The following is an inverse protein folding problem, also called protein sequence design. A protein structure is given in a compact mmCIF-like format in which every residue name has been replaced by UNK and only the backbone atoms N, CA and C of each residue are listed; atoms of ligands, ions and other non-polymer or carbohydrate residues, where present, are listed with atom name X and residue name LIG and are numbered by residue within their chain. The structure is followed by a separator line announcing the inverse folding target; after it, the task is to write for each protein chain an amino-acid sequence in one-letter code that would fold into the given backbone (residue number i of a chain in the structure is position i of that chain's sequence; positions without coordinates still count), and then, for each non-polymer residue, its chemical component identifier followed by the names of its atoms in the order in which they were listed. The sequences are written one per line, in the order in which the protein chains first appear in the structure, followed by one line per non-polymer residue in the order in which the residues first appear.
data_IF_043606343493
#
_entry.id   IF_043606343493
#
_cell.length_a   1.000
_cell.length_b   1.000
_cell.length_c   1.000
_cell.angle_alpha   90.00
_cell.angle_beta   90.00
_cell.angle_gamma   90.00
#
_symmetry.space_group_name_H-M   'P 1'
#
loop_
_entity.id
_entity.type
_entity.pdbx_description
1 polymer ?
#
# COMPACT_ATOMS: atom_id res chain seq x y z
N UNK A 1 -23.63 -11.80 10.08
CA UNK A 1 -23.14 -10.95 11.27
C UNK A 1 -24.05 -9.20 11.01
N UNK A 2 -25.45 -9.69 12.01
CA UNK A 2 -26.29 -8.60 12.36
C UNK A 2 -25.17 -7.31 12.57
N UNK A 3 -25.36 -6.23 12.20
CA UNK A 3 -24.86 -4.83 12.90
C UNK A 3 -25.75 -4.11 13.73
N UNK A 4 -25.50 -3.90 14.98
CA UNK A 4 -25.66 -3.38 15.76
C UNK A 4 -25.97 -1.69 15.64
N UNK A 5 -26.83 -0.73 14.07
CA UNK A 5 -26.82 0.04 13.67
C UNK A 5 -27.28 1.27 14.84
N UNK A 6 -26.36 1.49 16.09
CA UNK A 6 -26.54 2.79 16.85
C UNK A 6 -26.29 4.11 16.43
N UNK A 7 -25.32 3.93 15.93
CA UNK A 7 -24.36 4.99 15.06
C UNK A 7 -24.55 5.40 13.90
N UNK A 8 -25.10 6.22 13.06
CA UNK A 8 -25.42 6.43 11.83
C UNK A 8 -24.20 6.41 11.11
N UNK A 9 -24.52 5.86 10.02
CA UNK A 9 -22.46 6.32 9.08
C UNK A 9 -22.65 6.89 8.11
N UNK A 10 -22.41 8.37 7.94
CA UNK A 10 -22.75 9.21 6.52
C UNK A 10 -21.66 8.67 5.51
N UNK A 11 -22.54 8.80 4.00
CA UNK A 11 -21.83 8.22 3.02
C UNK A 11 -21.87 9.21 1.79
N UNK A 12 -22.42 10.22 2.28
CA UNK A 12 -22.73 11.05 1.46
C UNK A 12 -22.68 12.93 1.82
N UNK A 13 -22.53 13.61 1.35
CA UNK A 13 -22.18 15.62 1.75
C UNK A 13 -23.08 15.30 2.29
N UNK A 14 -24.09 15.89 3.49
CA UNK A 14 -25.17 16.55 3.89
C UNK A 14 -25.54 18.24 3.48
N UNK A 15 -24.05 18.81 2.92
CA UNK A 15 -24.46 20.19 3.25
C UNK A 15 -24.14 20.76 2.18
N UNK A 16 -24.95 21.59 1.70
CA UNK A 16 -25.24 22.67 0.28
C UNK A 16 -23.83 23.49 0.33
N UNK A 17 -23.66 24.25 -0.56
CA UNK A 17 -22.48 25.12 -0.86
C UNK A 17 -22.37 25.99 0.26
N UNK A 18 -23.45 27.11 0.45
CA UNK A 18 -23.42 28.02 1.41
C UNK A 18 -23.35 27.22 2.42
N UNK A 19 -23.50 26.35 2.98
CA UNK A 19 -23.71 25.64 4.21
C UNK A 19 -22.16 25.50 4.44
N UNK A 20 -21.27 24.75 3.05
CA UNK A 20 -19.86 24.87 3.30
C UNK A 20 -18.88 25.59 3.86
N UNK A 21 -19.24 26.79 2.92
CA UNK A 21 -18.97 28.08 2.95
C UNK A 21 -18.95 28.83 4.24
N UNK A 22 -20.47 28.71 5.31
CA UNK A 22 -20.39 29.16 5.89
C UNK A 22 -19.43 28.60 6.92
N UNK A 23 -19.17 27.40 6.80
CA UNK A 23 -19.26 26.40 8.50
C UNK A 23 -17.65 26.11 8.02
N UNK A 24 -17.33 25.33 6.86
CA UNK A 24 -15.86 25.20 7.08
C UNK A 24 -15.03 26.32 6.57
N UNK A 25 -13.88 25.79 6.69
CA UNK A 25 -12.65 26.30 6.10
C UNK A 25 -11.45 25.30 5.69
N UNK A 26 -10.42 25.59 4.48
CA UNK A 26 -9.59 24.89 4.03
C UNK A 26 -8.48 25.38 4.68
N UNK A 27 -7.92 24.06 5.55
CA UNK A 27 -6.29 24.64 6.08
C UNK A 27 -5.18 23.64 5.12
N UNK A 28 -4.30 24.47 5.14
CA UNK A 28 -2.74 23.66 4.25
C UNK A 28 -1.95 23.86 5.36
N UNK A 29 -1.67 22.34 5.06
CA UNK A 29 -0.44 22.13 6.47
C UNK A 29 0.89 22.21 5.62
N UNK A 30 2.01 22.87 5.79
CA UNK A 30 2.68 22.88 5.00
C UNK A 30 4.20 23.56 6.03
N UNK A 31 3.99 22.80 7.21
CA UNK A 31 5.20 23.51 8.12
C UNK A 31 6.27 22.20 8.08
N UNK A 32 6.36 21.00 7.53
CA UNK A 32 7.09 20.11 7.39
C UNK A 32 8.43 20.72 6.76
N UNK A 33 9.49 20.07 7.05
CA UNK A 33 10.72 20.65 5.86
C UNK A 33 10.59 18.99 5.21
N UNK A 34 9.60 17.68 5.37
CA UNK A 34 9.35 17.07 4.27
C UNK A 34 8.17 17.35 3.39
N UNK A 35 8.38 17.76 2.17
CA UNK A 35 7.09 17.81 1.34
C UNK A 35 6.56 16.94 1.43
N UNK A 36 6.53 15.72 1.14
CA UNK A 36 5.80 14.59 1.14
C UNK A 36 4.54 14.79 2.26
N UNK A 37 4.76 15.01 3.17
CA UNK A 37 4.11 15.11 4.73
C UNK A 37 3.20 16.35 4.28
N UNK A 38 2.99 17.74 3.50
CA UNK A 38 2.35 18.22 3.43
C UNK A 38 0.53 17.90 2.95
N UNK A 39 -0.19 18.55 3.39
CA UNK A 39 -1.61 17.92 3.21
C UNK A 39 -2.57 19.36 2.94
N UNK A 40 -3.85 18.88 2.10
CA UNK A 40 -4.65 20.01 2.63
C UNK A 40 -5.99 19.28 3.94
N UNK A 41 -6.59 19.59 4.61
CA UNK A 41 -8.03 19.10 4.88
C UNK A 41 -9.40 20.58 5.38
N UNK A 42 -10.25 20.34 5.09
CA UNK A 42 -11.02 21.05 5.15
C UNK A 42 -11.51 20.95 6.30
N UNK A 43 -11.85 21.55 7.85
CA UNK A 43 -12.18 20.96 8.79
C UNK A 43 -13.20 22.66 9.49
N UNK A 44 -14.16 22.24 10.15
CA UNK A 44 -15.25 23.28 10.75
C UNK A 44 -14.32 24.30 11.18
N UNK A 45 -15.06 25.51 10.92
CA UNK A 45 -14.79 27.43 11.40
C UNK A 45 -14.06 27.11 13.34
N UNK A 46 -15.08 26.38 14.00
CA UNK A 46 -14.63 26.26 15.47
C UNK A 46 -13.27 25.39 15.73
N UNK A 47 -13.39 24.62 14.71
CA UNK A 47 -11.12 24.13 15.18
C UNK A 47 -10.22 24.83 14.75
N UNK A 48 -9.28 24.77 15.64
CA UNK A 48 -7.86 25.57 15.40
C UNK A 48 -6.98 24.41 15.38
N UNK A 49 -5.44 24.83 14.36
CA UNK A 49 -4.56 24.52 14.97
C UNK A 49 -3.87 24.08 16.40
N UNK A 50 -3.24 23.14 16.73
CA UNK A 50 -2.73 22.74 17.93
C UNK A 50 -1.55 22.25 18.09
N UNK A 51 -1.09 22.66 19.61
CA UNK A 51 0.31 21.75 19.27
C UNK A 51 0.32 20.61 19.07
N UNK A 52 1.15 20.05 18.58
CA UNK A 52 1.54 18.50 18.05
C UNK A 52 1.72 17.87 19.26
N UNK A 53 0.87 16.75 20.31
CA UNK A 53 1.93 16.04 21.13
C UNK A 53 2.43 14.73 21.03
N UNK A 54 3.84 14.64 21.31
CA UNK A 54 4.74 13.57 20.68
C UNK A 54 3.86 12.09 20.86
N UNK A 55 2.49 11.49 21.26
CA UNK A 55 2.21 10.19 21.17
C UNK A 55 0.46 10.25 21.11
N UNK A 56 -0.05 10.79 20.31
CA UNK A 56 -1.25 11.04 19.85
C UNK A 56 -1.65 9.37 19.40
N UNK A 57 -1.14 8.22 19.12
CA UNK A 57 -1.29 7.18 19.14
C UNK A 57 -0.46 6.35 19.40
N UNK A 58 -0.32 5.55 20.84
CA UNK A 58 0.62 4.95 21.69
C UNK A 58 0.73 3.46 21.13
N UNK A 59 1.77 2.82 21.05
CA UNK A 59 2.21 1.80 20.33
C UNK A 59 1.72 1.30 19.04
N UNK A 60 1.36 2.08 18.02
CA UNK A 60 1.14 2.12 16.76
C UNK A 60 2.08 2.22 16.03
N UNK A 61 3.35 3.05 16.35
CA UNK A 61 4.14 3.33 15.37
C UNK A 61 3.82 4.38 13.96
N UNK A 62 3.06 5.54 14.32
CA UNK A 62 2.49 6.30 13.96
C UNK A 62 2.74 7.89 14.24
N UNK A 63 3.79 8.06 13.70
CA UNK A 63 3.72 10.13 13.67
C UNK A 63 2.77 10.90 13.57
N UNK A 64 2.82 11.98 14.63
CA UNK A 64 1.64 12.82 14.38
C UNK A 64 2.03 14.26 13.55
N UNK A 65 1.21 14.00 12.42
CA UNK A 65 1.88 15.37 11.44
C UNK A 65 0.86 16.60 11.65
N UNK A 66 -0.15 16.84 12.37
CA UNK A 66 -1.03 17.43 12.54
C UNK A 66 -2.55 17.11 13.69
N UNK A 67 -2.90 18.59 14.43
CA UNK A 67 -3.66 18.45 15.28
C UNK A 67 -5.01 19.62 15.06
N UNK A 68 -5.88 19.49 15.49
CA UNK A 68 -7.07 20.35 15.59
C UNK A 68 -8.04 20.25 16.19
N UNK A 69 -8.47 20.84 16.99
CA UNK A 69 -9.83 20.97 18.31
C UNK A 69 -10.35 22.05 18.49
N UNK A 70 -11.84 21.92 19.03
CA UNK A 70 -12.92 22.84 19.30
C UNK A 70 -12.28 23.74 19.84
N UNK A 71 -12.10 25.28 19.94
CA UNK A 71 -11.63 25.97 20.74
C UNK A 71 -12.69 26.88 21.71
N UNK A 72 -14.00 27.03 21.21
CA UNK A 72 -15.61 27.68 21.77
C UNK A 72 -16.44 26.12 22.13
N UNK A 73 -17.42 27.00 22.97
CA UNK A 73 -18.16 26.40 23.88
C UNK A 73 -19.15 25.23 22.73
N UNK A 74 -18.52 24.41 21.52
CA UNK A 74 -19.09 24.30 20.52
C UNK A 74 -19.53 22.67 21.11
N UNK A 75 -19.63 21.44 21.02
CA UNK A 75 -19.43 20.22 21.15
C UNK A 75 -18.32 19.83 20.41
N UNK A 76 -17.36 19.25 21.38
CA UNK A 76 -15.91 18.96 21.24
C UNK A 76 -15.80 17.91 20.25
N UNK A 77 -14.79 18.16 19.33
CA UNK A 77 -14.42 17.85 17.92
C UNK A 77 -13.29 17.61 18.04
N UNK A 78 -12.08 16.69 17.83
CA UNK A 78 -11.08 16.56 17.43
C UNK A 78 -10.14 16.34 16.37
N UNK A 79 -9.18 16.26 15.07
CA UNK A 79 -9.02 16.05 14.19
C UNK A 79 -7.29 15.85 14.51
N UNK A 80 -6.77 14.34 13.89
CA UNK A 80 -5.39 14.07 13.87
C UNK A 80 -4.90 14.01 12.77
N UNK A 81 -4.08 14.02 11.98
CA UNK A 81 -3.42 13.79 11.20
C UNK A 81 -2.06 13.13 11.73
N UNK A 82 -1.97 11.62 10.89
CA UNK A 82 -0.57 11.07 11.18
C UNK A 82 -0.27 10.59 10.17
N UNK A 83 1.27 9.69 10.14
CA UNK A 83 1.64 9.45 8.94
C UNK A 83 2.72 8.09 9.47
N UNK A 84 2.73 6.86 8.78
CA UNK A 84 3.78 6.09 9.30
C UNK A 84 4.08 6.09 7.32
N UNK A 85 5.63 5.55 7.51
CA UNK A 85 6.49 4.40 6.41
C UNK A 85 6.70 2.97 6.52
N UNK A 86 6.04 2.14 6.03
CA UNK A 86 5.82 1.36 5.94
C UNK A 86 6.75 0.16 5.07
N UNK A 87 8.01 -0.35 4.98
CA UNK A 87 8.64 -0.99 4.25
C UNK A 87 8.15 -1.94 3.20
N UNK A 88 7.25 -2.19 3.19
CA UNK A 88 6.68 -3.15 2.20
C UNK A 88 4.94 -2.55 2.11
N UNK A 89 4.87 -2.28 1.19
CA UNK A 89 3.39 -2.19 0.64
C UNK A 89 2.12 -3.13 0.88
N UNK A 90 1.57 -2.77 1.09
CA UNK A 90 -0.14 -3.41 2.01
C UNK A 90 -1.38 -2.21 1.67
N UNK A 91 -3.05 -3.36 0.98
CA UNK A 91 -3.89 -2.27 1.13
C UNK A 91 -3.87 -1.36 2.62
N UNK A 92 -4.50 -0.08 2.30
CA UNK A 92 -4.84 0.79 2.99
C UNK A 92 -5.67 0.22 4.51
N UNK A 93 -6.68 -0.50 3.87
CA UNK A 93 -7.70 -1.16 5.06
C UNK A 93 -7.05 -2.34 5.97
N UNK A 94 -5.51 -3.12 5.18
CA UNK A 94 -5.32 -3.91 5.93
C UNK A 94 -4.50 -3.50 7.01
N UNK A 95 -3.52 -2.67 6.76
CA UNK A 95 -2.65 -1.34 7.38
C UNK A 95 -3.28 -1.33 8.72
N UNK A 96 -4.51 -0.39 8.49
CA UNK A 96 -5.25 0.40 9.38
C UNK A 96 -6.17 -0.15 10.55
N UNK A 97 -6.39 -1.78 10.02
CA UNK A 97 -7.26 -2.90 11.18
C UNK A 97 -5.65 -2.89 11.91
N UNK A 98 -4.76 -3.54 11.39
CA UNK A 98 -3.77 -3.13 12.80
C UNK A 98 -3.48 -2.08 13.52
N UNK A 99 -3.52 -1.46 12.78
CA UNK A 99 -3.45 -0.07 14.03
C UNK A 99 -5.04 0.20 14.82
N UNK A 100 -6.01 0.17 14.53
CA UNK A 100 -6.95 -0.12 14.91
C UNK A 100 -7.12 -1.32 16.16
N UNK A 101 -6.96 -2.34 15.74
CA UNK A 101 -6.29 -3.40 16.84
C UNK A 101 -5.42 -3.17 17.53
N UNK A 102 -4.32 -2.61 17.64
CA UNK A 102 -3.16 -1.92 18.73
C UNK A 102 -3.45 -0.64 19.74
N UNK A 103 -4.48 -0.08 18.99
CA UNK A 103 -5.24 1.12 19.80
C UNK A 103 -6.69 0.66 20.94
N UNK A 104 -7.16 -0.78 20.26
CA UNK A 104 -7.93 -0.79 21.33
C UNK A 104 -9.75 -0.86 20.88
N UNK A 105 -9.44 -0.07 19.28
CA UNK A 105 -10.66 0.48 18.77
C UNK A 105 -11.67 -0.66 18.23
N UNK A 106 -12.83 -0.80 18.29
CA UNK A 106 -13.55 -1.62 18.21
C UNK A 106 -14.45 -0.94 16.93
N UNK A 107 -14.34 -1.43 15.51
CA UNK A 107 -14.86 -1.04 14.44
C UNK A 107 -16.50 -0.88 14.79
N UNK A 108 -17.30 -0.24 13.94
CA UNK A 108 -18.54 0.25 14.10
C UNK A 108 -18.88 -0.14 12.71
N UNK A 109 -18.29 0.49 12.15
CA UNK A 109 -18.89 0.35 10.28
C UNK A 109 -17.53 0.40 9.43
N UNK A 110 -17.55 0.30 8.06
CA UNK A 110 -16.60 0.14 7.11
C UNK A 110 -17.39 0.32 5.59
N UNK A 111 -16.41 1.64 5.16
CA UNK A 111 -16.81 1.62 3.71
C UNK A 111 -15.98 0.82 2.34
N UNK A 112 -16.82 -0.03 1.63
CA UNK A 112 -15.85 -0.78 1.19
C UNK A 112 -15.39 -0.08 0.11
N UNK A 113 -14.02 0.19 0.00
CA UNK A 113 -13.47 1.10 -1.26
C UNK A 113 -13.21 -0.02 -1.93
N UNK A 114 -13.76 -0.05 -3.60
CA UNK A 114 -13.50 -0.94 -4.15
C UNK A 114 -12.41 -0.37 -5.22
N UNK A 115 -12.58 0.89 -5.53
CA UNK A 115 -11.13 1.77 -5.79
C UNK A 115 -11.16 3.12 -5.24
N UNK A 116 -10.04 3.71 -5.12
CA UNK A 116 -10.41 5.25 -4.56
C UNK A 116 -11.37 5.75 -4.42
N UNK A 117 -12.16 6.45 -3.29
CA UNK A 117 -12.99 7.01 -3.70
C UNK A 117 -12.19 8.86 -4.13
N UNK A 118 -13.15 9.37 -3.77
CA UNK A 118 -12.68 10.38 -4.29
C UNK A 118 -11.73 11.15 -3.92
N UNK A 119 -10.81 11.84 -3.94
CA UNK A 119 -9.78 12.54 -3.33
C UNK A 119 -8.68 11.22 -2.68
N UNK A 120 -8.88 10.12 -3.23
CA UNK A 120 -7.88 8.96 -3.11
C UNK A 120 -8.11 8.45 -1.82
N UNK A 121 -8.38 8.22 -0.74
CA UNK A 121 -9.05 8.08 -0.08
C UNK A 121 -9.44 6.34 -0.21
N UNK A 122 -8.41 4.95 0.65
CA UNK A 122 -8.17 3.70 0.24
C UNK A 122 -8.97 3.53 1.28
N UNK A 123 -9.10 3.78 2.63
CA UNK A 123 -10.30 3.21 3.54
C UNK A 123 -10.85 4.22 4.26
N UNK A 124 -11.91 3.70 5.16
CA UNK A 124 -13.08 4.68 5.24
C UNK A 124 -13.78 3.60 6.13
N UNK A 125 -13.22 4.11 7.95
CA UNK A 125 -14.14 3.21 8.68
C UNK A 125 -14.39 4.55 9.85
N UNK A 126 -15.98 3.91 10.67
CA UNK A 126 -16.13 4.04 11.80
C UNK A 126 -15.94 3.60 12.79
N UNK A 127 -15.63 3.69 14.48
CA UNK A 127 -15.13 3.23 15.33
C UNK A 127 -15.24 3.55 16.55
N UNK A 128 -15.76 2.97 17.73
CA UNK A 128 -16.18 3.17 19.10
C UNK A 128 -14.83 2.72 20.00
N UNK A 129 -13.98 3.68 21.07
CA UNK A 129 -13.35 3.59 22.14
C UNK A 129 -13.96 3.59 23.47
N UNK A 130 -13.81 3.29 24.36
CA UNK A 130 -13.88 2.93 25.83
C UNK A 130 -13.08 3.51 26.49
N UNK A 131 -12.75 4.36 26.96
CA UNK A 131 -11.87 4.74 28.00
C UNK A 131 -12.02 4.24 29.64
N UNK A 132 -10.68 4.07 29.93
CA UNK A 132 -10.68 3.38 31.74
C UNK A 132 -11.57 4.40 32.49
N UNK A 133 -11.59 5.66 32.16
CA UNK A 133 -12.41 6.28 33.09
C UNK A 133 -14.10 5.79 32.19
N UNK A 134 -14.43 5.00 31.68
CA UNK A 134 -16.08 4.90 30.97
C UNK A 134 -16.19 5.48 29.83
N UNK A 135 -15.64 7.11 29.16
CA UNK A 135 -16.07 7.57 28.22
C UNK A 135 -16.09 7.21 26.90
N UNK A 136 -16.99 6.88 26.32
CA UNK A 136 -17.17 6.62 24.93
C UNK A 136 -16.77 7.24 23.64
N UNK A 137 -15.39 7.24 22.77
CA UNK A 137 -15.30 8.06 22.04
C UNK A 137 -15.82 7.51 20.78
N UNK A 138 -16.58 8.07 19.77
CA UNK A 138 -16.59 7.62 17.81
C UNK A 138 -15.34 8.40 16.99
N UNK A 139 -15.11 7.55 16.30
CA UNK A 139 -13.87 8.22 15.60
C UNK A 139 -14.38 7.82 13.85
N UNK A 140 -13.89 8.22 13.22
CA UNK A 140 -13.86 8.03 11.57
C UNK A 140 -12.66 8.51 11.16
N UNK A 141 -11.80 7.34 10.67
CA UNK A 141 -10.80 6.98 10.10
C UNK A 141 -10.98 6.80 8.78
N UNK A 142 -9.39 7.99 8.08
CA UNK A 142 -9.81 7.32 6.45
C UNK A 142 -8.06 7.58 6.06
N UNK A 143 -7.76 6.94 5.37
CA UNK A 143 -6.38 6.46 4.86
C UNK A 143 -6.17 6.36 3.83
N UNK A 144 -5.46 7.71 3.23
CA UNK A 144 -4.57 7.60 1.92
C UNK A 144 -3.35 7.22 1.92
N UNK A 145 -2.69 6.23 0.82
CA UNK A 145 -1.18 5.71 0.73
C UNK A 145 -0.57 6.29 -0.51
N UNK A 146 0.89 6.32 -0.48
CA UNK A 146 1.53 6.86 -1.69
C UNK A 146 2.48 5.71 -1.51
N UNK A 147 3.41 5.64 -2.79
CA UNK A 147 4.34 4.61 -2.81
C UNK A 147 5.38 5.74 -2.28
N UNK A 148 6.54 5.02 -1.58
CA UNK A 148 7.95 5.89 -1.15
C UNK A 148 8.88 5.54 -2.71
N UNK A 149 9.00 5.93 -3.32
CA UNK A 149 9.76 5.97 -4.64
C UNK A 149 11.60 6.02 -4.30
N UNK A 150 12.09 6.43 -3.25
CA UNK A 150 12.83 7.07 -2.83
C UNK A 150 13.87 5.17 -2.31
N UNK A 151 13.01 4.80 -1.24
CA UNK A 151 13.51 3.92 0.07
C UNK A 151 11.99 2.59 -0.30
N UNK A 152 11.40 2.20 -1.53
CA UNK A 152 10.27 1.87 -1.61
C UNK A 152 9.32 1.78 -0.45
N UNK A 153 8.51 0.78 -0.81
CA UNK A 153 7.96 -0.03 0.44
C UNK A 153 6.47 1.36 0.22
N UNK A 154 5.29 1.66 1.21
CA UNK A 154 4.46 2.14 1.67
C UNK A 154 4.65 3.88 2.60
N UNK A 155 3.91 4.89 1.79
CA UNK A 155 3.39 5.79 2.74
C UNK A 155 2.37 6.17 3.34
N UNK A 156 1.75 5.69 4.48
CA UNK A 156 0.48 6.05 5.28
C UNK A 156 -0.10 6.81 5.79
N UNK A 157 -1.29 7.99 5.34
CA UNK A 157 -1.56 8.91 5.68
C UNK A 157 -2.94 8.73 6.58
N UNK A 158 -3.35 8.98 7.95
CA UNK A 158 -4.49 8.99 8.38
C UNK A 158 -4.64 10.23 8.81
N UNK A 159 -5.74 10.56 8.16
CA UNK A 159 -7.22 11.63 9.02
C UNK A 159 -8.00 10.54 10.25
N UNK A 160 -7.91 10.89 11.16
CA UNK A 160 -8.66 10.81 12.43
C UNK A 160 -9.55 11.89 12.78
N UNK A 161 -11.00 11.72 12.69
CA UNK A 161 -11.94 12.55 13.49
C UNK A 161 -12.72 12.18 14.46
N UNK A 162 -12.72 12.53 15.44
CA UNK A 162 -13.35 12.22 16.66
C UNK A 162 -14.31 13.02 17.72
N UNK A 163 -15.29 12.32 18.31
CA UNK A 163 -15.88 12.89 19.44
C UNK A 163 -16.39 12.57 20.84
N UNK A 164 -16.86 12.44 21.80
CA UNK A 164 -17.56 11.90 22.74
C UNK A 164 -19.01 11.34 22.18
N UNK A 165 -19.59 9.72 22.55
CA UNK A 165 -20.14 9.30 21.81
C UNK A 165 -21.67 10.14 21.61
N UNK A 166 -21.83 10.39 22.89
CA UNK A 166 -23.13 11.28 22.99
C UNK A 166 -23.31 12.90 22.20
N UNK A 167 -22.82 13.05 21.51
CA UNK A 167 -22.27 14.37 20.76
C UNK A 167 -22.14 14.04 19.05
N UNK A 168 -22.27 12.54 19.01
CA UNK A 168 -21.66 11.94 18.02
C UNK A 168 -22.97 12.47 16.70
N UNK A 169 -24.58 11.90 17.27
CA UNK A 169 -25.67 12.48 16.01
C UNK A 169 -25.62 13.73 15.48
N UNK A 170 -25.28 14.54 16.81
CA UNK A 170 -25.15 16.34 16.22
C UNK A 170 -24.14 16.62 15.28
N UNK A 171 -22.61 16.08 14.90
CA UNK A 171 -21.78 15.98 15.11
C UNK A 171 -21.46 15.38 13.59
N UNK A 172 -22.20 14.29 13.14
CA UNK A 172 -22.03 13.02 12.05
C UNK A 172 -22.12 14.07 10.85
N UNK A 173 -22.04 14.62 10.59
CA UNK A 173 -22.23 15.06 9.44
C UNK A 173 -20.93 16.18 9.13
N UNK A 174 -20.35 16.72 10.01
CA UNK A 174 -19.26 17.23 10.02
C UNK A 174 -17.69 16.41 10.22
N UNK A 175 -17.86 15.84 10.84
CA UNK A 175 -16.77 14.12 11.27
C UNK A 175 -17.24 13.65 9.82
N UNK A 176 -17.95 13.83 9.55
CA UNK A 176 -17.90 12.98 7.68
C UNK A 176 -17.32 13.89 6.46
N UNK A 177 -17.47 15.28 6.31
CA UNK A 177 -17.15 16.10 5.79
C UNK A 177 -15.72 16.46 5.73
N UNK A 178 -14.98 16.28 7.03
CA UNK A 178 -13.62 16.48 7.12
C UNK A 178 -13.33 15.17 6.82
N UNK A 179 -13.72 14.25 7.49
CA UNK A 179 -13.10 12.91 6.97
C UNK A 179 -12.53 12.79 5.72
N UNK A 180 -13.62 13.29 5.12
CA UNK A 180 -13.49 13.00 3.13
C UNK A 180 -13.10 14.04 2.51
N UNK A 181 -12.75 15.21 3.03
CA UNK A 181 -11.95 16.31 2.31
C UNK A 181 -10.37 16.85 2.60
N UNK A 182 -9.93 16.03 2.33
CA UNK A 182 -8.35 15.76 2.49
C UNK A 182 -7.15 15.47 1.17
N UNK A 183 -6.43 15.77 1.42
CA UNK A 183 -5.35 15.22 0.06
C UNK A 183 -4.03 15.85 0.46
N UNK A 184 -3.15 14.69 -0.04
CA UNK A 184 -1.28 15.27 0.64
C UNK A 184 -1.35 16.34 -1.53
N UNK A 185 -0.66 17.07 -0.78
CA UNK A 185 -0.21 18.50 -1.60
C UNK A 185 0.79 17.58 -2.83
N UNK A 186 1.70 16.96 -2.61
CA UNK A 186 2.78 16.20 -3.54
C UNK A 186 2.74 14.61 -3.16
N UNK A 187 1.97 14.15 -4.32
CA UNK A 187 2.13 12.89 -4.21
C UNK A 187 3.01 13.01 -5.80
N UNK A 188 3.72 11.06 -5.40
CA UNK A 188 4.32 10.74 -6.14
C UNK A 188 3.65 10.53 -7.26
N UNK A 189 4.29 11.26 -8.51
CA UNK A 189 4.15 11.23 -10.14
C UNK A 189 4.03 9.98 -10.37
N UNK A 190 4.14 8.50 -9.59
CA UNK A 190 4.22 7.13 -10.49
C UNK A 190 2.61 6.99 -10.20
N UNK A 191 1.37 7.26 -9.84
CA UNK A 191 0.38 7.34 -9.86
C UNK A 191 -0.15 5.99 -9.11
N UNK A 192 0.84 5.91 -7.97
CA UNK A 192 1.07 4.54 -7.15
C UNK A 192 -0.19 3.75 -6.13
N UNK A 193 -0.81 5.00 -6.01
CA UNK A 193 -1.96 4.50 -4.93
C UNK A 193 -2.89 4.00 -5.60
N UNK A 194 -2.56 2.89 -5.75
CA UNK A 194 -3.81 1.88 -6.02
C UNK A 194 -4.08 0.70 -5.52
N UNK A 195 -5.16 0.00 -5.12
CA UNK A 195 -5.62 -1.30 -4.80
C UNK A 195 -4.60 -2.35 -4.80
N UNK A 196 -4.46 -3.31 -4.22
CA UNK A 196 -3.97 -4.68 -4.56
C UNK A 196 -5.09 -5.72 -4.62
N UNK A 197 -4.55 -6.42 -5.69
CA UNK A 197 -6.05 -7.52 -5.87
C UNK A 197 -4.84 -9.00 -5.33
N UNK A 198 -5.53 -9.90 -4.68
CA UNK A 198 -4.97 -11.40 -4.83
C UNK A 198 -5.29 -12.42 -6.11
N UNK A 199 -3.77 -12.73 -6.14
CA UNK A 199 -4.04 -14.26 -7.26
C UNK A 199 -3.59 -15.10 -6.20
N UNK A 200 -5.08 -16.45 -6.74
CA UNK A 200 -4.36 -17.41 -6.43
C UNK A 200 -3.94 -18.70 -7.24
N UNK A 201 -3.08 -18.93 -6.66
CA UNK A 201 -2.05 -19.97 -7.20
C UNK A 201 -2.54 -21.56 -7.21
N UNK A 202 -4.16 -21.68 -6.21
CA UNK A 202 -4.58 -23.06 -6.10
C UNK A 202 -4.26 -23.52 -4.34
N UNK A 203 -4.53 -24.27 -4.06
CA UNK A 203 -5.02 -24.24 -2.17
C UNK A 203 -4.84 -23.36 -1.25
N UNK A 204 -4.24 -23.33 -0.27
CA UNK A 204 -3.80 -21.72 -0.50
C UNK A 204 -2.87 -21.00 -0.13
N UNK A 205 -2.06 -21.34 -1.72
CA UNK A 205 -0.92 -20.86 -1.84
C UNK A 205 -1.54 -19.24 -2.93
N UNK A 206 -1.23 -18.32 -2.81
CA UNK A 206 -1.65 -16.59 -3.01
C UNK A 206 -0.51 -15.85 -3.12
N UNK A 207 -0.74 -14.50 -3.95
CA UNK A 207 0.10 -13.57 -4.21
C UNK A 207 -0.50 -12.09 -4.25
N UNK A 208 -0.41 -11.21 -4.07
CA UNK A 208 -0.63 -9.76 -4.67
C UNK A 208 0.04 -8.92 -5.26
N UNK A 209 -1.05 -8.28 -6.69
CA UNK A 209 -0.12 -7.43 -7.06
C UNK A 209 -0.76 -6.00 -7.48
N UNK A 210 -0.94 -5.21 -7.84
CA UNK A 210 -0.95 -3.51 -8.30
C UNK A 210 -2.72 -4.02 -8.77
N UNK A 211 -3.71 -3.44 -8.92
CA UNK A 211 -4.91 -4.35 -10.15
C UNK A 211 -4.78 -3.39 -11.33
N UNK A 212 -3.63 -2.42 -11.71
CA UNK A 212 -3.59 -2.21 -12.61
C UNK A 212 -2.53 -3.46 -13.79
N UNK A 213 -2.35 -4.02 -12.83
CA UNK A 213 -1.06 -5.56 -13.72
C UNK A 213 -2.29 -6.92 -13.61
N UNK A 214 -1.73 -7.35 -15.18
CA UNK A 214 -2.49 -8.94 -15.18
C UNK A 214 -1.75 -10.07 -14.81
N UNK A 215 -2.00 -11.08 -14.31
CA UNK A 215 -1.56 -12.35 -13.91
C UNK A 215 -2.09 -13.43 -14.48
N UNK A 216 -1.08 -14.53 -15.67
CA UNK A 216 -1.32 -14.76 -16.10
C UNK A 216 -0.76 -16.40 -15.78
N UNK A 217 -1.41 -17.81 -15.03
CA UNK A 217 -0.60 -19.17 -15.61
C UNK A 217 -0.83 -19.66 -16.66
N UNK A 218 0.67 -19.51 -17.29
CA UNK A 218 0.61 -20.31 -18.56
C UNK A 218 0.71 -21.51 -18.84
N UNK A 219 1.94 -22.54 -17.85
CA UNK A 219 1.52 -23.96 -17.34
C UNK A 219 1.89 -23.74 -15.93
N UNK A 220 1.41 -25.12 -15.76
CA UNK A 220 1.35 -25.75 -14.25
C UNK A 220 2.31 -25.14 -13.01
N UNK A 221 3.41 -24.82 -13.72
CA UNK A 221 5.12 -24.34 -13.25
C UNK A 221 5.45 -22.78 -13.76
N UNK A 222 4.60 -21.92 -14.50
CA UNK A 222 4.94 -20.86 -15.32
C UNK A 222 3.99 -19.94 -14.94
N UNK A 223 4.17 -18.83 -14.21
CA UNK A 223 2.69 -17.52 -14.12
C UNK A 223 3.61 -16.51 -14.79
N UNK A 224 3.03 -15.87 -15.66
CA UNK A 224 3.30 -14.63 -15.61
C UNK A 224 2.41 -13.65 -15.66
N UNK A 225 3.28 -12.16 -14.94
CA UNK A 225 2.50 -10.72 -14.24
C UNK A 225 2.84 -9.90 -15.42
N UNK A 226 2.21 -8.86 -15.46
CA UNK A 226 2.32 -8.18 -17.04
C UNK A 226 1.54 -6.36 -16.72
N UNK A 227 2.13 -5.79 -17.39
CA UNK A 227 1.58 -4.49 -17.26
C UNK A 227 1.58 -4.01 -18.39
N UNK A 228 0.77 -3.65 -19.12
CA UNK A 228 0.59 -2.86 -20.14
C UNK A 228 -0.82 -2.01 -20.46
N UNK A 229 0.39 -0.35 -20.98
CA UNK A 229 -0.18 0.66 -21.11
C UNK A 229 -0.27 1.02 -22.43
N UNK A 230 -1.31 1.56 -23.07
CA UNK A 230 -1.45 1.79 -24.62
C UNK A 230 -1.21 0.81 -25.32
N UNK A 231 -1.33 -0.53 -24.93
CA UNK A 231 -0.56 -1.82 -25.98
C UNK A 231 0.83 -2.04 -26.20
N UNK A 232 1.55 -1.25 -25.16
CA UNK A 232 2.78 -1.77 -25.01
C UNK A 232 3.01 -2.43 -23.66
N UNK A 233 3.77 -3.28 -23.41
CA UNK A 233 4.53 -4.11 -21.96
C UNK A 233 4.77 -2.79 -21.55
N UNK A 234 4.89 -2.82 -20.78
CA UNK A 234 6.11 -1.46 -19.45
C UNK A 234 6.63 -2.47 -18.65
N UNK A 235 6.21 -3.46 -18.30
CA UNK A 235 6.83 -4.48 -17.58
C UNK A 235 6.39 -5.92 -17.13
N UNK A 236 7.70 -7.06 -16.88
CA UNK A 236 7.03 -8.33 -17.22
C UNK A 236 7.67 -9.09 -16.11
N UNK A 237 7.36 -9.43 -15.24
CA UNK A 237 7.85 -10.62 -14.02
C UNK A 237 7.28 -12.10 -14.14
N UNK A 238 8.10 -12.56 -14.61
CA UNK A 238 7.96 -14.37 -14.67
C UNK A 238 8.06 -14.69 -13.51
N UNK A 239 7.35 -16.05 -13.22
CA UNK A 239 7.65 -16.96 -11.67
C UNK A 239 8.08 -18.33 -12.61
N UNK A 240 9.07 -19.08 -12.23
CA UNK A 240 8.88 -20.84 -12.27
C UNK A 240 8.93 -21.63 -10.77
N UNK A 241 8.65 -22.34 -10.84
CA UNK A 241 8.62 -23.39 -9.74
C UNK A 241 8.88 -24.77 -10.15
N UNK A 242 9.87 -25.26 -9.54
CA UNK A 242 10.59 -26.57 -9.54
C UNK A 242 10.57 -27.11 -8.31
N UNK A 243 9.96 -28.42 -8.53
CA UNK A 243 10.68 -29.52 -7.07
C UNK A 243 12.03 -29.72 -6.51
N UNK A 244 11.92 -29.95 -5.86
CA UNK A 244 13.46 -30.79 -4.99
C UNK A 244 14.13 -31.38 -5.66
N UNK A 245 13.62 -32.72 -6.69
CA UNK A 245 13.98 -33.36 -7.44
C UNK A 245 14.73 -32.88 -8.90
N UNK A 246 14.11 -31.03 -9.15
CA UNK A 246 14.53 -30.86 -10.32
C UNK A 246 15.77 -29.93 -9.67
N UNK A 247 15.57 -29.21 -8.84
CA UNK A 247 16.87 -28.37 -8.56
C UNK A 247 17.34 -28.70 -6.55
N UNK A 248 18.49 -28.60 -6.40
CA UNK A 248 19.38 -28.49 -4.97
C UNK A 248 19.68 -27.60 -4.25
N UNK A 249 19.69 -26.46 -5.18
CA UNK A 249 20.77 -25.26 -4.86
C UNK A 249 20.22 -24.33 -5.42
N UNK A 250 20.36 -23.20 -4.93
CA UNK A 250 19.98 -21.68 -5.51
C UNK A 250 20.83 -21.09 -6.94
N UNK A 251 22.24 -21.75 -7.23
CA UNK A 251 22.21 -22.14 -8.15
C UNK A 251 22.11 -22.60 -9.35
N UNK A 252 21.79 -24.13 -9.02
CA UNK A 252 20.98 -25.13 -10.02
C UNK A 252 19.77 -24.23 -10.22
N UNK A 253 18.93 -23.53 -9.51
CA UNK A 253 17.65 -22.70 -10.07
C UNK A 253 18.10 -21.40 -11.00
N UNK A 254 18.91 -21.34 -10.59
CA UNK A 254 19.11 -19.43 -11.93
C UNK A 254 20.01 -20.19 -13.24
N UNK A 255 20.84 -20.97 -12.73
CA UNK A 255 21.32 -21.59 -13.71
C UNK A 255 20.09 -22.15 -14.87
N UNK A 256 19.08 -23.03 -14.63
CA UNK A 256 18.38 -23.80 -15.03
C UNK A 256 16.90 -22.84 -15.70
N UNK A 257 17.02 -21.71 -15.12
CA UNK A 257 15.83 -20.47 -15.35
C UNK A 257 16.78 -19.47 -16.35
N UNK A 258 17.50 -19.41 -15.76
CA UNK A 258 18.23 -18.51 -16.97
C UNK A 258 19.07 -19.21 -17.94
N UNK A 259 18.95 -20.44 -18.81
CA UNK A 259 19.15 -21.27 -19.44
C UNK A 259 18.37 -21.33 -20.74
N UNK A 260 17.24 -20.65 -20.42
CA UNK A 260 16.02 -20.40 -21.33
C UNK A 260 16.32 -19.10 -22.28
N UNK A 261 16.86 -18.01 -21.35
CA UNK A 261 17.23 -16.99 -22.44
C UNK A 261 18.31 -17.07 -23.75
N UNK A 262 19.44 -18.07 -23.74
CA UNK A 262 19.76 -18.61 -25.11
C UNK A 262 19.02 -19.40 -25.17
N UNK A 263 18.39 -20.55 -25.05
CA UNK A 263 17.14 -21.39 -25.92
C UNK A 263 16.53 -20.68 -26.65
N UNK A 264 15.84 -19.54 -26.29
CA UNK A 264 14.67 -18.73 -27.26
C UNK A 264 15.69 -17.96 -28.27
N UNK A 265 16.79 -17.61 -27.82
CA UNK A 265 17.75 -16.54 -28.79
C UNK A 265 19.12 -16.64 -28.73
N UNK A 266 19.69 -17.10 -29.19
CA UNK A 266 21.46 -17.41 -29.29
C UNK A 266 22.24 -16.35 -28.75
N UNK A 267 21.59 -15.19 -29.51
CA UNK A 267 21.95 -13.62 -29.43
C UNK A 267 22.16 -13.15 -28.42
N UNK A 268 21.11 -13.56 -26.98
CA UNK A 268 20.92 -12.85 -25.90
C UNK A 268 21.64 -13.53 -24.64
N UNK A 269 22.61 -12.27 -24.75
CA UNK A 269 23.36 -12.60 -23.48
C UNK A 269 23.05 -11.99 -22.13
N UNK A 270 23.23 -12.78 -20.99
CA UNK A 270 23.01 -12.24 -19.49
C UNK A 270 24.48 -12.40 -18.86
N UNK A 271 24.72 -11.12 -18.56
CA UNK A 271 25.81 -10.43 -17.96
C UNK A 271 25.24 -9.92 -16.32
N UNK A 272 24.96 -11.34 -15.39
CA UNK A 272 24.54 -11.20 -13.96
C UNK A 272 25.69 -11.06 -13.07
N UNK A 273 25.49 -10.25 -12.16
CA UNK A 273 26.67 -10.35 -10.98
C UNK A 273 25.67 -11.48 -10.16
N UNK A 274 26.82 -11.93 -9.31
CA UNK A 274 27.18 -13.23 -7.88
C UNK A 274 25.39 -13.13 -7.39
N UNK A 275 25.35 -14.55 -7.63
CA UNK A 275 24.00 -14.34 -6.08
C UNK A 275 24.32 -13.86 -4.72
N UNK A 276 23.30 -13.39 -4.48
CA UNK A 276 23.64 -12.28 -3.09
C UNK A 276 22.53 -12.81 -2.23
N UNK A 277 23.12 -12.75 -0.74
CA UNK A 277 21.85 -12.65 0.36
C UNK A 277 20.81 -11.86 0.58
N UNK A 278 19.48 -11.90 0.22
CA UNK A 278 18.75 -10.95 0.49
C UNK A 278 18.39 -10.90 2.16
N UNK A 279 17.76 -9.68 2.40
CA UNK A 279 17.57 -9.45 4.07
C UNK A 279 16.20 -9.88 3.81
N UNK A 280 15.60 -11.08 4.82
CA UNK A 280 14.99 -11.48 5.06
C UNK A 280 13.53 -10.88 6.05
N UNK A 281 13.49 -9.42 5.67
CA UNK A 281 12.40 -8.50 6.61
C UNK A 281 11.64 -8.31 5.47
N UNK A 282 11.74 -9.17 4.34
CA UNK A 282 10.34 -8.44 3.21
C UNK A 282 9.37 -9.76 3.59
N UNK A 283 9.55 -10.83 3.78
CA UNK A 283 8.80 -11.62 4.06
C UNK A 283 9.05 -12.89 5.04
N UNK A 284 9.23 -12.84 6.24
CA UNK A 284 9.67 -13.85 7.11
C UNK A 284 9.34 -15.37 6.83
N UNK A 285 8.25 -15.42 6.10
CA UNK A 285 7.58 -17.15 5.82
C UNK A 285 8.30 -17.51 4.65
N UNK A 286 8.73 -17.29 3.64
CA UNK A 286 9.60 -17.36 2.91
C UNK A 286 11.49 -17.60 3.82
N UNK A 287 11.82 -18.62 3.49
CA UNK A 287 13.41 -19.54 4.19
C UNK A 287 14.35 -18.18 3.73
N UNK A 288 15.18 -18.73 3.34
CA UNK A 288 16.44 -17.64 2.66
C UNK A 288 16.19 -17.71 1.38
N UNK A 289 16.30 -15.95 0.68
CA UNK A 289 16.08 -15.72 -0.43
C UNK A 289 17.52 -15.35 -0.85
N UNK A 290 17.88 -15.57 -2.09
CA UNK A 290 18.63 -14.89 -2.82
C UNK A 290 18.52 -13.81 -4.01
N UNK A 291 19.12 -12.99 -4.11
CA UNK A 291 18.93 -12.59 -5.16
C UNK A 291 20.03 -12.03 -6.06
N UNK A 292 19.97 -11.40 -7.42
CA UNK A 292 20.80 -11.13 -8.88
C UNK A 292 20.38 -10.36 -9.07
N UNK A 293 21.00 -9.53 -9.63
CA UNK A 293 21.10 -8.03 -11.00
C UNK A 293 21.94 -8.12 -12.01
N UNK A 294 21.48 -7.58 -12.56
CA UNK A 294 21.93 -7.97 -14.42
C UNK A 294 21.58 -7.09 -15.37
N UNK A 295 22.27 -7.52 -16.50
CA UNK A 295 21.55 -6.88 -17.71
C UNK A 295 21.71 -7.91 -18.79
N UNK A 296 20.22 -7.55 -19.47
CA UNK A 296 19.94 -8.77 -20.58
C UNK A 296 20.52 -7.95 -21.92
N UNK A 297 21.34 -8.51 -22.59
CA UNK A 297 22.10 -7.75 -24.19
C UNK A 297 21.30 -8.90 -25.04
N UNK A 298 20.40 -8.25 -26.45
CA UNK A 298 20.17 -9.03 -27.33
C UNK A 298 21.09 -8.44 -28.76
N UNK A 299 22.06 -9.05 -29.18
CA UNK A 299 23.16 -8.89 -30.58
C UNK A 299 22.22 -8.41 -31.66
N UNK A 300 21.11 -9.46 -31.78
CA UNK A 300 20.04 -9.06 -32.87
C UNK A 300 19.23 -7.79 -33.28
N UNK A 301 19.36 -6.94 -31.99
CA UNK A 301 18.26 -6.46 -31.91
C UNK A 301 18.92 -5.08 -31.35
N UNK A 302 20.30 -5.36 -30.83
CA UNK A 302 20.97 -3.84 -29.79
C UNK A 302 19.93 -3.39 -29.19
N UNK A 303 19.34 -4.18 -27.96
CA UNK A 303 18.73 -3.96 -26.89
C UNK A 303 19.44 -4.01 -25.78
N UNK A 304 19.27 -3.28 -24.37
CA UNK A 304 19.91 -4.16 -23.45
C UNK A 304 18.48 -3.58 -22.74
N UNK A 305 18.28 -4.91 -21.52
CA UNK A 305 17.23 -4.75 -20.49
C UNK A 305 17.90 -4.91 -19.54
N UNK A 306 17.07 -4.22 -18.24
CA UNK A 306 17.79 -4.89 -16.95
C UNK A 306 16.71 -5.83 -16.60
N UNK A 307 18.04 -6.55 -15.61
CA UNK A 307 17.17 -7.68 -14.88
C UNK A 307 17.40 -7.72 -13.77
N UNK A 308 16.71 -8.52 -12.63
CA UNK A 308 16.48 -8.74 -11.22
C UNK A 308 15.96 -10.47 -10.78
N UNK A 309 16.62 -11.12 -10.17
CA UNK A 309 15.54 -12.11 -9.59
C UNK A 309 15.55 -12.28 -8.33
N UNK A 310 14.80 -13.56 -7.82
CA UNK A 310 15.14 -13.83 -6.58
C UNK A 310 14.39 -15.30 -6.41
N UNK A 311 15.36 -16.01 -5.64
CA UNK A 311 15.39 -17.53 -5.72
C UNK A 311 15.21 -17.98 -3.95
N UNK A 312 14.35 -18.67 -3.97
CA UNK A 312 14.04 -19.02 -2.22
C UNK A 312 13.18 -20.51 -2.32
N UNK A 313 13.57 -21.17 -1.55
CA UNK A 313 12.61 -22.62 -1.34
C UNK A 313 12.06 -22.53 0.01
N UNK A 314 10.41 -22.77 -0.49
CA UNK A 314 9.45 -22.92 0.77
C UNK A 314 8.87 -24.47 0.37
N UNK A 315 8.77 -25.16 1.72
CA UNK A 315 8.41 -26.07 1.93
C UNK A 315 8.89 -27.27 0.51
N UNK A 316 9.88 -27.44 0.03
CA UNK A 316 10.25 -28.35 -0.67
C UNK A 316 10.24 -27.96 -1.96
N UNK A 317 9.78 -26.45 -2.48
CA UNK A 317 9.27 -26.15 -3.54
C UNK A 317 10.71 -25.11 -3.72
N UNK A 318 10.80 -24.85 -4.92
CA UNK A 318 12.00 -23.67 -5.07
C UNK A 318 11.57 -22.86 -6.62
N UNK A 319 10.98 -21.88 -5.92
CA UNK A 319 10.62 -20.24 -6.52
C UNK A 319 11.65 -19.76 -6.91
N UNK A 320 11.71 -19.09 -8.37
CA UNK A 320 12.58 -18.59 -9.15
C UNK A 320 11.30 -17.20 -9.84
N UNK A 321 11.73 -15.87 -8.98
CA UNK A 321 10.98 -14.64 -9.76
C UNK A 321 11.92 -13.96 -10.20
N UNK A 322 11.45 -13.51 -11.53
CA UNK A 322 12.43 -12.42 -12.22
C UNK A 322 11.64 -11.09 -12.76
N UNK A 323 11.98 -10.07 -12.54
CA UNK A 323 11.50 -9.05 -13.42
C UNK A 323 12.80 -9.06 -14.68
N UNK A 324 12.22 -8.89 -15.86
CA UNK A 324 12.96 -7.72 -17.44
C UNK A 324 11.96 -7.07 -17.85
N UNK A 325 13.10 -5.91 -17.71
CA UNK A 325 12.61 -4.51 -18.47
C UNK A 325 13.59 -3.88 -19.15
N UNK A 326 13.08 -2.37 -18.97
CA UNK A 326 13.80 -1.88 -19.92
C UNK A 326 14.61 -0.92 -19.01
N UNK A 327 16.06 -0.36 -19.25
CA UNK A 327 16.98 -0.10 -18.04
C UNK A 327 16.12 1.51 -17.86
N UNK A 328 16.29 1.93 -16.59
CA UNK A 328 16.42 3.25 -15.55
C UNK A 328 15.99 4.40 -16.07
N UNK A 329 16.59 4.45 -17.17
CA UNK A 329 17.27 5.98 -17.88
C UNK A 329 16.17 6.19 -19.64
N UNK A 330 14.94 5.09 -19.30
CA UNK A 330 13.83 4.65 -20.37
C UNK A 330 12.70 5.69 -20.13
N UNK A 331 12.76 6.41 -21.06
CA UNK A 331 11.39 7.52 -20.53
C UNK A 331 9.87 6.87 -20.82
N UNK A 332 9.89 5.59 -21.81
CA UNK A 332 8.74 5.26 -21.64
C UNK A 332 8.58 4.36 -20.26
N UNK A 333 9.56 3.76 -19.76
CA UNK A 333 9.37 2.36 -18.76
C UNK A 333 9.87 2.87 -16.92
N UNK A 334 8.55 2.52 -16.95
CA UNK A 334 8.70 3.62 -15.20
C UNK A 334 9.42 1.74 -14.65
N UNK A 335 10.09 2.04 -14.32
CA UNK A 335 11.46 1.22 -13.29
C UNK A 335 10.77 0.87 -12.02
N UNK A 336 10.09 2.42 -11.55
CA UNK A 336 10.10 2.12 -10.01
C UNK A 336 8.47 1.17 -9.88
N UNK A 337 7.60 1.76 -11.23
CA UNK A 337 6.58 0.94 -10.84
C UNK A 337 6.60 -0.84 -11.23
N UNK A 338 7.52 -1.42 -11.44
CA UNK A 338 8.09 -2.64 -12.05
C UNK A 338 8.64 -3.19 -10.07
N UNK A 339 9.43 -2.43 -10.28
CA UNK A 339 10.39 -2.40 -8.92
C UNK A 339 9.15 -2.55 -7.62
N UNK A 340 7.86 -1.75 -7.33
CA UNK A 340 7.13 -1.58 -7.00
C UNK A 340 6.00 -2.80 -6.74
N UNK A 341 5.68 -3.36 -7.80
CA UNK A 341 4.95 -4.92 -8.48
C UNK A 341 5.82 -6.26 -7.53
N UNK A 342 7.12 -6.15 -7.95
CA UNK A 342 8.13 -7.09 -7.79
C UNK A 342 8.06 -6.85 -6.35
N UNK A 343 8.23 -6.25 -5.47
CA UNK A 343 8.46 -6.05 -3.85
C UNK A 343 6.94 -6.19 -3.33
N UNK A 344 5.63 -5.80 -4.07
CA UNK A 344 4.61 -6.14 -3.55
C UNK A 344 4.27 -7.81 -3.53
N UNK A 345 4.95 -8.42 -4.52
CA UNK A 345 4.53 -9.94 -4.65
C UNK A 345 5.48 -10.50 -3.46
N UNK A 346 6.85 -10.30 -3.73
CA UNK A 346 7.75 -10.89 -2.64
C UNK A 346 6.90 -10.71 -1.09
N UNK A 347 6.45 -9.60 -0.61
CA UNK A 347 6.29 -9.03 0.50
C UNK A 347 4.70 -9.71 0.84
N UNK A 348 4.00 -10.00 -0.13
CA UNK A 348 3.19 -11.59 0.20
C UNK A 348 3.06 -12.03 -0.43
N UNK A 349 3.70 -12.92 -1.08
CA UNK A 349 3.85 -14.01 -1.78
C UNK A 349 3.77 -15.34 -0.24
N UNK A 350 2.22 -16.28 -0.47
CA UNK A 350 2.57 -17.33 0.33
C UNK A 350 2.21 -18.70 -0.54
N UNK A 351 3.17 -19.40 -0.38
CA UNK A 351 3.23 -20.78 -0.96
C UNK A 351 3.08 -21.62 -0.03
N UNK A 352 1.68 -22.71 -0.04
CA UNK A 352 1.64 -23.71 0.75
C UNK A 352 1.28 -25.13 -0.32
N UNK A 353 2.25 -26.16 0.17
CA UNK A 353 2.19 -27.08 -1.06
C UNK A 353 0.88 -28.13 -0.25
N UNK A 354 0.11 -28.25 -0.71
CA UNK A 354 -0.95 -29.11 -0.76
C UNK A 354 -0.59 -30.91 -0.60
#
# INVERSE_FOLDING_TARGET
MEFDIEYGFPVAPGFTKEEIERHFWKCLYTSSEQEMLHYWVVLPKSLKPAELEPVAFPGTGLTNIGRYFTTDDSPYLEVWAAYERCQWEMNASDWLFKKLALSGEKVLHRRLVGKAVENGIFADVLTIKVHSSGDEVISRYTVQKDYNKDKGGGNYFLLKVSCASQDYTALARDIYFTAVNWDLLHRSNLAMAELLTSIDLGGESAFKIPVSWHAKIIEKNRIVVDHTTDNLSTGVINFYFYSADECHAHEDVFNKSTARFVQHDDSVILTANELEDFPNDINPELGSIQTCTGELYSEKEKIRAFYQSYIFNDSGVWCYIELVGQQRNNENYNFEANKRCLEIILATLNIKVS
#
